data_IF_220926710074
#
_entry.id   IF_220926710074
#
_cell.length_a   1.000
_cell.length_b   1.000
_cell.length_c   1.000
_cell.angle_alpha   90.00
_cell.angle_beta   90.00
_cell.angle_gamma   90.00
#
_symmetry.space_group_name_H-M   'P 1'
#
loop_
_entity.id
_entity.type
_entity.pdbx_description
1 polymer ?
#
# COMPACT_ATOMS: atom_id res chain seq x y z
N UNK A 1 5.83 48.42 20.11
CA UNK A 1 5.59 50.00 21.25
C UNK A 1 4.05 50.29 21.50
N UNK A 2 3.78 50.11 23.01
CA UNK A 2 2.48 49.67 23.78
C UNK A 2 1.70 50.94 23.51
N UNK A 3 0.64 51.29 23.65
CA UNK A 3 0.23 51.42 24.95
C UNK A 3 -0.98 52.01 24.55
N UNK A 4 -2.23 51.36 25.54
CA UNK A 4 -3.87 51.57 25.90
C UNK A 4 -4.74 51.15 25.64
N UNK A 5 -5.59 50.15 26.57
CA UNK A 5 -5.51 50.06 27.94
C UNK A 5 -6.17 50.97 28.67
N UNK A 6 -7.62 50.81 29.14
CA UNK A 6 -8.82 51.45 29.71
C UNK A 6 -9.44 51.92 28.85
N UNK A 7 -11.01 51.50 29.00
CA UNK A 7 -11.71 51.22 30.36
C UNK A 7 -12.57 49.96 29.83
N UNK A 8 -13.18 48.93 30.09
CA UNK A 8 -14.88 48.54 30.56
C UNK A 8 -15.25 48.07 29.41
N UNK A 9 -15.56 46.61 29.17
CA UNK A 9 -16.29 45.31 29.32
C UNK A 9 -15.96 44.48 30.16
N UNK A 10 -17.32 43.78 30.62
CA UNK A 10 -17.54 42.95 31.51
C UNK A 10 -16.59 41.35 31.91
N UNK A 11 -16.22 40.90 32.65
CA UNK A 11 -15.20 39.46 32.39
C UNK A 11 -16.64 38.33 31.84
N UNK A 12 -16.32 37.16 31.08
CA UNK A 12 -17.07 36.78 30.75
C UNK A 12 -17.09 35.19 31.91
N UNK A 13 -17.90 34.80 32.08
CA UNK A 13 -18.21 34.14 32.89
C UNK A 13 -17.27 32.52 33.27
N UNK A 14 -16.37 32.45 34.34
CA UNK A 14 -16.00 31.46 35.08
C UNK A 14 -17.04 30.37 34.98
N UNK A 15 -17.29 29.61 33.85
CA UNK A 15 -18.06 28.40 34.00
C UNK A 15 -17.17 27.05 32.81
N UNK A 16 -16.69 25.96 33.48
CA UNK A 16 -16.97 25.21 34.75
C UNK A 16 -15.64 24.27 34.71
N UNK A 17 -14.33 24.45 35.78
CA UNK A 17 -13.51 23.85 35.55
C UNK A 17 -14.33 22.28 35.57
N UNK A 18 -15.09 21.89 36.35
CA UNK A 18 -16.02 20.79 36.50
C UNK A 18 -16.82 19.69 35.36
N UNK A 19 -17.41 20.97 33.98
CA UNK A 19 -18.12 20.45 33.19
C UNK A 19 -16.67 20.49 32.36
N UNK A 20 -15.58 20.70 32.09
CA UNK A 20 -14.70 20.32 31.69
C UNK A 20 -14.08 18.90 32.01
N UNK A 21 -13.80 18.69 33.53
CA UNK A 21 -14.07 17.51 34.05
C UNK A 21 -14.52 16.27 33.77
N UNK A 22 -15.83 16.93 33.67
CA UNK A 22 -17.12 15.94 33.46
C UNK A 22 -17.36 15.71 32.07
N UNK A 23 -17.11 16.35 30.98
CA UNK A 23 -16.81 16.49 29.80
C UNK A 23 -15.25 15.41 29.19
N UNK A 24 -14.39 15.57 30.15
CA UNK A 24 -13.44 14.65 30.37
C UNK A 24 -13.51 12.86 30.61
N UNK A 25 -14.61 13.07 31.86
CA UNK A 25 -15.37 11.84 32.60
C UNK A 25 -16.05 11.05 31.23
N UNK A 26 -16.12 11.45 29.74
CA UNK A 26 -17.37 11.41 29.00
C UNK A 26 -16.20 10.66 27.61
N UNK A 27 -15.19 11.45 27.64
CA UNK A 27 -14.27 11.25 26.61
C UNK A 27 -13.25 10.90 27.59
N UNK A 28 -13.53 9.21 27.93
CA UNK A 28 -12.15 8.56 28.03
C UNK A 28 -11.07 7.81 27.16
N UNK A 29 -10.28 8.54 26.46
CA UNK A 29 -9.08 8.06 25.80
C UNK A 29 -7.82 7.69 25.99
N UNK A 30 -6.97 6.76 25.66
CA UNK A 30 -6.25 6.26 25.83
C UNK A 30 -5.52 7.76 25.83
N UNK A 31 -4.27 7.86 26.91
CA UNK A 31 -3.31 9.00 26.97
C UNK A 31 -2.16 8.99 25.88
N UNK A 32 -0.98 9.88 25.49
CA UNK A 32 0.00 9.78 24.88
C UNK A 32 1.11 9.01 25.81
N UNK A 33 1.73 7.94 25.35
CA UNK A 33 2.97 7.38 25.66
C UNK A 33 3.82 8.23 26.05
N UNK A 34 4.18 7.94 27.35
CA UNK A 34 5.14 8.72 28.15
C UNK A 34 6.73 8.51 27.16
N UNK A 35 7.39 9.42 27.01
CA UNK A 35 8.72 9.11 25.93
C UNK A 35 9.49 7.95 27.01
N UNK A 36 10.15 6.72 25.92
CA UNK A 36 10.62 6.10 26.59
C UNK A 36 12.05 6.68 27.70
N UNK A 37 12.53 7.37 27.34
CA UNK A 37 14.20 8.01 27.59
C UNK A 37 13.71 8.32 28.91
N UNK A 38 12.48 8.65 29.37
CA UNK A 38 12.11 9.23 31.00
C UNK A 38 11.69 8.00 31.38
N UNK A 39 11.17 7.28 30.96
CA UNK A 39 10.17 6.33 31.39
C UNK A 39 11.24 4.98 32.15
N UNK A 40 11.90 4.73 31.26
CA UNK A 40 12.80 3.60 31.93
C UNK A 40 13.71 3.81 33.14
N UNK A 41 14.29 5.01 33.32
CA UNK A 41 15.03 5.40 34.22
C UNK A 41 14.35 5.62 35.84
N UNK A 42 13.04 6.03 35.46
CA UNK A 42 12.00 5.80 36.82
C UNK A 42 11.56 4.00 37.01
N UNK A 43 11.14 3.34 35.75
CA UNK A 43 11.15 2.24 36.07
C UNK A 43 12.20 1.07 36.75
N UNK A 44 13.17 1.57 36.37
CA UNK A 44 14.62 0.79 37.17
C UNK A 44 14.05 1.12 38.47
N UNK A 45 14.54 2.86 38.94
CA UNK A 45 14.49 2.81 40.11
C UNK A 45 13.12 2.26 41.18
N UNK A 46 11.69 2.33 40.54
CA UNK A 46 10.88 1.78 41.20
C UNK A 46 10.91 0.41 41.29
N UNK A 47 11.88 -0.35 40.73
CA UNK A 47 12.59 -1.74 40.82
C UNK A 47 12.83 -1.90 42.43
N UNK A 48 14.21 -1.57 42.15
CA UNK A 48 15.04 -0.96 43.60
C UNK A 48 14.07 -0.99 44.86
N UNK A 49 12.71 -0.41 45.11
CA UNK A 49 11.58 0.43 45.96
C UNK A 49 11.15 -0.82 46.05
N UNK A 50 10.77 -1.66 44.94
CA UNK A 50 9.52 -2.64 44.84
C UNK A 50 8.25 -1.74 44.75
N UNK A 51 7.36 -2.74 43.84
CA UNK A 51 5.92 -2.31 44.26
C UNK A 51 5.11 -1.56 45.01
N UNK A 52 5.30 -2.85 45.95
CA UNK A 52 4.69 -2.34 47.56
C UNK A 52 5.05 -1.24 48.21
N UNK A 53 5.91 -0.94 48.28
CA UNK A 53 6.46 0.31 48.77
C UNK A 53 6.32 1.59 48.26
N UNK A 54 5.78 1.47 46.71
CA UNK A 54 5.65 2.83 46.12
C UNK A 54 4.46 3.42 46.50
N UNK A 55 4.32 4.89 46.68
CA UNK A 55 3.44 5.79 46.84
C UNK A 55 2.71 5.53 45.71
N UNK A 56 1.18 5.74 45.76
CA UNK A 56 0.06 5.24 44.86
C UNK A 56 0.35 6.07 43.20
N UNK A 57 0.78 7.23 42.96
CA UNK A 57 0.96 8.06 42.14
C UNK A 57 2.29 7.39 41.40
N UNK A 58 3.17 6.77 41.78
CA UNK A 58 4.20 6.17 41.53
C UNK A 58 3.94 4.57 40.64
N UNK A 59 3.11 3.99 41.78
CA UNK A 59 2.42 2.35 41.29
C UNK A 59 1.66 2.83 39.88
N UNK A 60 0.84 3.94 39.86
CA UNK A 60 0.21 4.40 38.41
C UNK A 60 0.78 4.27 37.51
N UNK A 61 2.04 5.15 38.22
CA UNK A 61 2.88 5.13 36.38
C UNK A 61 3.59 4.02 35.75
N UNK A 62 3.91 2.99 37.17
CA UNK A 62 4.23 1.25 36.95
C UNK A 62 3.25 1.18 35.96
N UNK A 63 2.25 0.98 36.58
CA UNK A 63 1.05 0.24 35.91
C UNK A 63 0.63 0.64 34.66
N UNK A 64 1.15 2.19 33.83
CA UNK A 64 1.27 2.40 32.72
C UNK A 64 2.26 2.37 31.58
N UNK A 65 3.19 2.04 32.60
CA UNK A 65 4.71 2.38 31.82
C UNK A 65 5.47 0.67 31.33
N UNK A 66 5.23 -0.13 32.58
CA UNK A 66 6.27 -1.23 32.58
C UNK A 66 6.03 -1.94 31.38
N UNK A 67 5.05 -1.92 30.82
CA UNK A 67 5.02 -2.53 29.51
C UNK A 67 5.79 -2.17 28.47
N UNK A 68 6.76 -1.16 28.55
CA UNK A 68 7.35 -0.86 27.13
C UNK A 68 8.80 -1.78 27.19
N UNK A 69 9.01 -2.57 27.77
CA UNK A 69 10.28 -3.58 28.06
C UNK A 69 9.74 -4.89 28.95
N UNK A 70 10.59 -5.81 28.51
CA UNK A 70 10.48 -7.27 28.87
C UNK A 70 11.53 -7.07 30.19
N UNK A 71 12.48 -6.32 30.74
CA UNK A 71 13.10 -5.81 31.81
C UNK A 71 12.22 -5.44 33.09
N UNK A 72 11.35 -5.19 32.08
CA UNK A 72 10.11 -4.56 34.34
C UNK A 72 8.25 -5.42 34.22
N UNK A 73 8.89 -6.51 33.27
CA UNK A 73 7.70 -7.11 33.22
C UNK A 73 7.09 -8.11 34.85
N UNK A 74 8.27 -8.23 35.68
CA UNK A 74 8.19 -8.70 37.07
C UNK A 74 8.08 -7.43 38.02
N UNK A 75 8.17 -6.37 37.92
CA UNK A 75 7.70 -5.44 38.75
C UNK A 75 6.08 -4.64 38.22
N UNK A 76 6.01 -4.89 36.85
CA UNK A 76 4.19 -4.49 36.47
C UNK A 76 3.62 -5.60 37.23
N UNK A 77 4.09 -7.11 37.08
CA UNK A 77 3.50 -8.17 37.35
C UNK A 77 3.23 -7.71 38.81
N UNK A 78 4.16 -7.00 39.64
CA UNK A 78 4.10 -7.03 41.55
C UNK A 78 2.60 -5.71 41.51
N UNK A 79 2.86 -4.60 40.61
CA UNK A 79 2.19 -3.77 40.56
C UNK A 79 1.05 -4.14 40.41
N UNK A 80 0.49 -5.29 39.26
CA UNK A 80 -0.88 -5.54 39.09
C UNK A 80 -1.41 -6.43 40.53
N UNK A 81 -0.36 -6.79 41.41
CA UNK A 81 -0.99 -7.66 42.27
C UNK A 81 -0.97 -6.84 43.40
N UNK A 82 -0.95 -6.10 43.83
CA UNK A 82 -1.12 -4.80 44.54
C UNK A 82 -2.24 -4.31 43.86
N UNK A 83 -2.41 -3.54 43.05
CA UNK A 83 -3.86 -3.02 41.93
C UNK A 83 -5.14 -3.69 42.64
N UNK A 84 -4.68 -4.83 42.24
CA UNK A 84 -6.23 -6.02 42.68
C UNK A 84 -6.15 -5.93 44.12
N UNK A 85 -5.35 -6.49 44.89
CA UNK A 85 -5.47 -5.91 46.29
C UNK A 85 -5.94 -5.03 46.97
N UNK A 86 -5.82 -3.63 46.24
CA UNK A 86 -5.99 -2.54 46.96
C UNK A 86 -6.73 -1.65 45.96
N UNK A 87 -8.34 -2.20 45.94
CA UNK A 87 -8.64 -1.32 44.56
C UNK A 87 -9.27 -0.19 44.60
N UNK A 88 -8.34 0.54 43.25
CA UNK A 88 -8.83 1.64 43.50
C UNK A 88 -9.06 2.50 41.99
N UNK A 89 -10.14 3.00 41.46
CA UNK A 89 -10.25 3.32 40.15
C UNK A 89 -9.00 4.23 39.13
N UNK A 90 -8.07 5.29 39.95
CA UNK A 90 -7.29 5.26 39.66
C UNK A 90 -6.26 4.16 39.19
N UNK A 91 -5.92 3.47 39.56
CA UNK A 91 -5.16 2.19 39.33
C UNK A 91 -5.56 1.49 38.33
N UNK A 92 -7.06 1.26 38.49
CA UNK A 92 -8.09 0.64 37.58
C UNK A 92 -7.51 1.05 36.15
N UNK A 93 -7.68 2.07 35.77
CA UNK A 93 -7.58 3.48 34.75
C UNK A 93 -6.11 3.14 34.41
N UNK A 94 -4.92 3.04 35.56
CA UNK A 94 -3.86 3.21 34.99
C UNK A 94 -3.60 1.42 34.22
N UNK A 95 -4.09 0.73 35.05
CA UNK A 95 -4.06 -0.85 34.04
C UNK A 95 -4.58 -0.96 32.85
N UNK A 96 -6.17 -0.11 32.76
CA UNK A 96 -6.27 0.15 31.07
C UNK A 96 -5.62 0.40 30.26
N UNK A 97 -4.83 2.06 30.63
CA UNK A 97 -4.05 2.80 30.31
C UNK A 97 -3.56 1.98 29.60
N UNK A 98 -2.58 1.10 30.48
CA UNK A 98 -0.90 0.85 29.77
C UNK A 98 -1.37 -0.71 29.15
N UNK A 99 -2.52 -1.46 29.38
CA UNK A 99 -2.76 -1.98 28.54
C UNK A 99 -2.68 -1.61 27.07
N UNK A 100 -3.78 -0.88 26.73
CA UNK A 100 -3.87 -0.12 25.57
C UNK A 100 -2.71 0.50 24.55
N UNK A 101 -2.28 1.15 25.38
CA UNK A 101 -0.66 2.14 25.27
C UNK A 101 0.50 1.33 24.49
N UNK A 102 0.69 0.04 25.21
CA UNK A 102 1.87 -1.13 25.03
C UNK A 102 0.91 -1.78 24.39
N UNK A 103 0.31 -2.79 24.89
CA UNK A 103 -0.55 -4.13 24.09
C UNK A 103 0.46 -5.32 23.69
N UNK A 104 1.34 -5.61 24.80
CA UNK A 104 2.28 -6.58 25.07
C UNK A 104 2.06 -7.84 24.48
N UNK A 105 1.60 -7.85 23.12
CA UNK A 105 0.87 -9.58 23.03
C UNK A 105 2.05 -10.67 22.90
N UNK A 106 2.86 -10.50 22.17
CA UNK A 106 4.57 -11.49 22.12
C UNK A 106 4.69 -11.89 23.41
N UNK A 107 4.58 -11.57 24.78
CA UNK A 107 5.13 -11.85 26.06
C UNK A 107 4.03 -12.45 26.97
N UNK A 108 4.69 -13.46 27.56
CA UNK A 108 3.57 -13.87 28.61
C UNK A 108 3.00 -13.16 29.80
N UNK A 109 3.47 -11.85 29.72
CA UNK A 109 2.70 -10.90 30.77
C UNK A 109 1.21 -10.42 30.47
N UNK A 110 1.06 -10.67 29.05
CA UNK A 110 -0.18 -10.07 28.31
C UNK A 110 -2.03 -10.71 28.86
N UNK A 111 -1.72 -11.98 29.08
CA UNK A 111 -2.18 -12.93 29.83
C UNK A 111 -2.55 -11.99 31.26
N UNK A 112 -1.51 -12.11 32.54
CA UNK A 112 -2.31 -11.27 33.72
C UNK A 112 -2.33 -10.19 33.46
N UNK A 113 -2.17 -8.70 32.33
CA UNK A 113 -2.47 -7.35 31.95
C UNK A 113 -4.19 -7.35 31.81
N UNK A 114 -4.18 -7.76 30.74
CA UNK A 114 -5.64 -8.37 30.08
C UNK A 114 -6.54 -8.67 31.06
N UNK A 115 -6.26 -9.84 32.16
CA UNK A 115 -7.35 -10.40 32.99
C UNK A 115 -7.36 -9.00 34.21
N UNK A 116 -6.45 -8.33 34.50
CA UNK A 116 -6.13 -6.88 35.35
C UNK A 116 -7.22 -5.91 34.77
N UNK A 117 -6.94 -6.18 33.46
CA UNK A 117 -7.69 -4.69 32.69
C UNK A 117 -9.47 -5.13 32.43
N UNK A 118 -9.54 -6.41 31.85
CA UNK A 118 -11.11 -6.59 32.14
C UNK A 118 -11.99 -6.68 33.20
N UNK A 119 -11.21 -7.44 34.39
CA UNK A 119 -11.29 -6.93 35.75
C UNK A 119 -11.78 -5.45 36.24
N UNK A 120 -10.71 -4.17 35.79
CA UNK A 120 -10.68 -3.28 36.20
C UNK A 120 -12.00 -2.25 35.67
N UNK A 121 -12.48 -3.05 34.71
CA UNK A 121 -13.39 -2.76 33.48
C UNK A 121 -14.97 -2.67 33.82
N UNK A 122 -14.75 -3.71 34.35
CA UNK A 122 -16.05 -4.80 34.82
C UNK A 122 -16.36 -3.97 36.38
N UNK A 123 -15.45 -3.49 37.39
CA UNK A 123 -16.11 -2.69 38.71
C UNK A 123 -16.87 -1.57 38.87
N UNK A 124 -16.69 -0.91 37.37
CA UNK A 124 -17.49 0.35 37.78
C UNK A 124 -18.16 0.18 36.50
N UNK A 125 -19.63 1.34 36.51
CA UNK A 125 -20.09 2.33 35.75
C UNK A 125 -19.55 2.67 34.70
N UNK A 126 -18.78 2.54 33.91
CA UNK A 126 -17.98 3.34 33.04
C UNK A 126 -17.88 2.67 31.67
N UNK A 127 -17.63 3.31 30.50
CA UNK A 127 -17.27 3.33 29.18
C UNK A 127 -16.21 2.14 28.63
N UNK A 128 -15.57 2.01 29.96
CA UNK A 128 -14.82 0.80 29.15
C UNK A 128 -15.44 -0.99 29.28
N UNK A 129 -16.34 -0.50 30.60
CA UNK A 129 -17.11 -2.27 31.04
C UNK A 129 -18.04 -2.39 29.18
N UNK A 130 -18.41 -1.17 28.50
CA UNK A 130 -19.28 -1.46 27.33
C UNK A 130 -18.31 -1.52 26.31
N UNK A 131 -17.19 -0.94 25.78
CA UNK A 131 -16.45 -1.02 24.86
C UNK A 131 -15.96 -2.43 25.08
N UNK A 132 -15.26 -3.11 26.27
CA UNK A 132 -15.22 -4.50 26.41
C UNK A 132 -16.28 -5.51 26.13
N UNK A 133 -17.41 -5.12 26.32
CA UNK A 133 -18.81 -6.10 26.14
C UNK A 133 -18.97 -6.06 24.56
N UNK A 134 -18.68 -4.97 24.06
CA UNK A 134 -18.90 -4.99 22.00
C UNK A 134 -17.92 -5.31 21.87
N UNK A 135 -16.64 -5.02 21.71
CA UNK A 135 -15.10 -5.86 21.13
C UNK A 135 -14.18 -6.32 21.77
N UNK A 136 -14.67 -7.38 23.28
CA UNK A 136 -14.10 -8.06 23.77
C UNK A 136 -12.61 -6.98 23.97
N UNK A 137 -12.47 -5.57 23.76
CA UNK A 137 -11.19 -5.00 24.37
C UNK A 137 -10.36 -5.34 25.18
N UNK A 138 -10.32 -6.28 26.02
CA UNK A 138 -9.40 -7.11 27.04
C UNK A 138 -9.12 -8.29 26.73
N UNK A 139 -9.47 -8.82 25.39
CA UNK A 139 -9.08 -10.26 25.40
C UNK A 139 -7.98 -10.02 23.92
N UNK A 140 -6.76 -10.83 24.44
CA UNK A 140 -5.82 -10.10 23.10
C UNK A 140 -5.44 -10.39 22.01
N UNK A 141 -6.31 -12.11 21.94
CA UNK A 141 -6.75 -13.03 20.69
C UNK A 141 -7.65 -12.64 19.90
N UNK A 142 -9.08 -11.21 20.64
CA UNK A 142 -9.93 -11.32 20.13
C UNK A 142 -10.41 -9.70 19.69
N UNK A 143 -10.08 -9.05 20.79
CA UNK A 143 -10.24 -7.08 20.27
C UNK A 143 -9.42 -6.54 19.28
N UNK A 144 -8.30 -6.60 18.83
CA UNK A 144 -8.25 -5.89 17.95
C UNK A 144 -8.82 -6.52 16.56
N UNK A 145 -9.28 -7.88 16.35
CA UNK A 145 -9.92 -8.74 15.31
C UNK A 145 -11.19 -8.20 15.60
N UNK A 146 -11.94 -7.77 16.14
CA UNK A 146 -13.27 -7.64 16.38
C UNK A 146 -13.56 -6.41 15.97
N UNK A 147 -12.73 -5.31 16.58
CA UNK A 147 -12.57 -3.82 16.30
C UNK A 147 -11.99 -3.65 14.41
N UNK A 148 -11.30 -4.43 14.18
CA UNK A 148 -10.81 -4.54 12.96
C UNK A 148 -11.94 -5.22 11.79
N UNK A 149 -12.76 -6.64 12.22
CA UNK A 149 -14.41 -6.76 11.53
C UNK A 149 -15.19 -5.29 11.52
N UNK A 150 -14.99 -4.22 12.78
CA UNK A 150 -16.44 -3.35 12.58
C UNK A 150 -15.36 -2.24 11.47
N UNK A 151 -14.39 -2.04 11.53
CA UNK A 151 -13.53 -1.57 10.68
C UNK A 151 -14.09 -1.19 9.51
N UNK A 152 -13.94 -2.68 8.64
CA UNK A 152 -14.20 -2.87 7.44
C UNK A 152 -15.18 -3.03 7.16
N UNK A 153 -16.49 -3.32 7.73
CA UNK A 153 -18.19 -2.96 7.76
C UNK A 153 -18.25 -1.90 7.17
N UNK A 154 -17.39 -0.76 7.55
CA UNK A 154 -17.69 1.10 7.68
C UNK A 154 -17.59 1.85 6.76
N UNK A 155 -18.15 2.88 6.10
CA UNK A 155 -17.52 3.84 5.27
C UNK A 155 -16.44 4.90 6.21
N UNK A 156 -15.87 5.68 5.57
CA UNK A 156 -15.36 6.52 5.74
C UNK A 156 -15.41 7.57 6.94
N UNK A 157 -16.99 8.16 6.89
CA UNK A 157 -17.37 8.55 8.07
C UNK A 157 -17.42 8.05 9.28
N UNK A 158 -18.05 6.89 9.24
CA UNK A 158 -18.12 5.58 10.18
C UNK A 158 -16.94 5.28 10.78
N UNK A 159 -15.49 5.24 10.66
CA UNK A 159 -14.19 5.06 11.26
C UNK A 159 -13.78 5.82 12.51
N UNK A 160 -14.28 7.55 12.17
CA UNK A 160 -13.52 8.63 13.24
C UNK A 160 -14.94 8.09 14.93
N UNK A 161 -16.05 7.66 14.37
CA UNK A 161 -17.12 7.59 15.56
C UNK A 161 -16.27 5.56 15.72
N UNK A 162 -15.75 4.45 15.51
CA UNK A 162 -15.47 3.50 15.74
C UNK A 162 -14.54 3.67 16.77
N UNK A 163 -13.17 4.79 16.04
CA UNK A 163 -12.07 5.08 16.72
C UNK A 163 -12.51 5.90 18.22
N UNK A 164 -13.42 6.98 18.13
CA UNK A 164 -13.76 7.30 19.31
C UNK A 164 -14.20 6.26 20.05
N UNK A 165 -15.85 5.75 19.30
CA UNK A 165 -16.04 4.46 20.31
C UNK A 165 -15.25 3.69 21.20
N UNK A 166 -13.78 2.70 20.84
CA UNK A 166 -13.36 2.37 21.41
C UNK A 166 -12.49 2.82 22.45
N UNK A 167 -12.49 3.91 22.42
CA UNK A 167 -11.49 4.62 22.95
C UNK A 167 -9.82 4.89 22.81
N UNK A 168 -9.45 4.53 21.81
CA UNK A 168 -7.94 4.56 20.97
C UNK A 168 -7.89 6.32 20.49
N UNK A 169 -8.52 7.26 20.52
CA UNK A 169 -8.34 8.11 20.07
C UNK A 169 -8.32 8.50 18.54
N UNK A 170 -7.82 9.45 17.73
CA UNK A 170 -7.51 9.05 16.33
C UNK A 170 -6.59 8.63 15.77
N UNK A 171 -5.60 8.57 16.52
CA UNK A 171 -4.54 8.45 15.82
C UNK A 171 -4.59 6.47 16.69
N UNK A 172 -4.64 5.72 15.48
CA UNK A 172 -4.11 4.03 15.82
C UNK A 172 -2.58 3.77 15.92
N UNK A 173 -1.45 4.99 15.93
CA UNK A 173 -0.11 3.81 15.44
C UNK A 173 0.22 4.77 16.82
N UNK A 174 -0.63 5.91 17.81
CA UNK A 174 0.03 5.99 19.02
C UNK A 174 0.04 4.90 20.14
N UNK A 175 -0.78 3.58 19.99
CA UNK A 175 -0.96 2.33 20.74
C UNK A 175 -0.26 1.33 20.39
N UNK A 176 0.15 0.18 21.18
CA UNK A 176 0.56 -1.29 20.58
C UNK A 176 -1.02 -1.52 20.38
N UNK A 177 -2.18 -1.78 21.06
CA UNK A 177 -3.56 -1.90 20.48
C UNK A 177 -3.98 -1.84 18.96
N UNK A 178 -3.80 0.07 18.96
CA UNK A 178 -4.74 0.14 17.87
C UNK A 178 -3.57 -0.45 16.75
N UNK A 179 -2.10 -0.22 16.62
CA UNK A 179 -1.46 -1.13 15.83
C UNK A 179 -2.01 -2.08 15.57
N UNK A 180 -2.01 -3.01 16.56
CA UNK A 180 -2.63 -4.77 16.52
C UNK A 180 -4.19 -4.76 15.36
N UNK A 181 -4.64 -3.68 16.27
CA UNK A 181 -6.00 -3.40 15.15
C UNK A 181 -6.00 -3.14 13.77
N UNK A 182 -5.05 -2.06 13.48
CA UNK A 182 -4.78 -1.74 12.41
C UNK A 182 -3.87 -2.82 11.53
N UNK A 183 -3.12 -3.51 11.81
CA UNK A 183 -2.64 -4.88 11.28
C UNK A 183 -3.57 -6.05 11.05
N UNK A 184 -4.59 -6.39 11.90
CA UNK A 184 -6.04 -7.06 12.05
C UNK A 184 -6.74 -6.93 10.58
N UNK A 185 -6.89 -4.92 10.33
CA UNK A 185 -7.73 -4.67 9.95
C UNK A 185 -7.21 -4.95 8.06
N UNK A 186 -6.16 -4.68 8.12
CA UNK A 186 -5.14 -4.61 6.78
C UNK A 186 -5.50 -6.21 6.46
N UNK A 187 -5.25 -7.54 7.54
CA UNK A 187 -5.46 -8.91 7.37
C UNK A 187 -6.63 -9.10 7.04
N UNK A 188 -7.87 -8.89 7.31
CA UNK A 188 -9.25 -8.91 6.88
C UNK A 188 -9.23 -8.28 5.92
N UNK A 189 -8.91 -7.04 5.58
CA UNK A 189 -9.57 -6.48 4.17
C UNK A 189 -8.83 -7.64 2.79
N UNK A 190 -7.88 -7.86 3.21
CA UNK A 190 -6.77 -8.60 2.14
C UNK A 190 -7.29 -9.98 1.43
N UNK A 191 -8.30 -10.27 2.85
CA UNK A 191 -9.36 -11.45 2.86
C UNK A 191 -11.00 -11.32 1.69
N UNK A 192 -10.90 -10.41 1.42
CA UNK A 192 -12.43 -10.01 0.92
C UNK A 192 -12.16 -9.66 -0.07
N UNK A 193 -13.92 -10.54 -0.50
CA UNK A 193 -14.02 -10.36 -2.47
C UNK A 193 -14.07 -8.79 -2.55
N UNK A 194 -13.06 -9.20 -4.02
CA UNK A 194 -12.80 -7.79 -4.91
C UNK A 194 -14.13 -6.62 -4.38
N UNK A 195 -15.30 -6.87 -4.77
CA UNK A 195 -16.36 -5.94 -4.84
C UNK A 195 -16.78 -4.92 -3.34
N UNK A 196 -16.06 -5.83 -2.41
CA UNK A 196 -16.55 -5.69 -0.71
C UNK A 196 -15.02 -4.85 0.07
N UNK A 197 -14.08 -5.06 -0.94
CA UNK A 197 -12.89 -4.25 -0.40
C UNK A 197 -12.75 -2.66 -0.52
N UNK A 198 -13.35 -2.09 -1.45
CA UNK A 198 -13.04 -0.99 -1.68
C UNK A 198 -13.46 0.06 -0.56
N UNK A 199 -14.54 -0.45 0.43
CA UNK A 199 -14.93 0.41 1.60
C UNK A 199 -13.34 0.41 2.20
N UNK A 200 -13.31 -0.67 2.88
CA UNK A 200 -12.55 -1.13 3.46
C UNK A 200 -10.51 -0.42 3.31
N UNK A 201 -9.93 -0.31 1.97
CA UNK A 201 -9.51 0.39 1.32
C UNK A 201 -9.06 1.66 1.31
N UNK A 202 -10.64 2.40 0.86
CA UNK A 202 -10.31 3.60 1.43
C UNK A 202 -10.54 4.49 2.72
N UNK A 203 -11.08 3.39 3.82
CA UNK A 203 -10.65 3.28 4.68
C UNK A 203 -9.04 3.90 6.06
N UNK A 204 -8.30 2.23 4.90
CA UNK A 204 -7.32 2.20 5.43
C UNK A 204 -6.14 3.45 4.61
N UNK A 205 -6.70 4.02 3.17
CA UNK A 205 -5.72 5.02 2.67
C UNK A 205 -6.05 6.21 3.42
N UNK A 206 -6.93 7.00 3.99
CA UNK A 206 -8.05 7.92 4.87
C UNK A 206 -6.78 7.92 6.12
N UNK A 207 -6.83 6.92 6.68
CA UNK A 207 -5.67 6.89 7.88
C UNK A 207 -4.62 6.93 7.27
N UNK A 208 -3.36 6.43 6.65
CA UNK A 208 -2.01 6.87 6.54
C UNK A 208 -2.12 8.04 5.81
N UNK A 209 -3.04 8.96 5.11
CA UNK A 209 -3.03 10.42 4.86
C UNK A 209 -3.30 11.09 6.15
N UNK A 210 -3.44 10.59 7.25
CA UNK A 210 -3.57 11.97 9.16
C UNK A 210 -2.97 10.74 9.45
N UNK A 211 -2.36 9.89 9.61
CA UNK A 211 -0.97 9.16 10.78
C UNK A 211 -0.26 8.57 9.64
N UNK A 212 0.85 9.17 10.00
CA UNK A 212 2.01 7.75 9.77
C UNK A 212 2.47 6.56 10.51
N UNK A 213 1.51 5.69 9.51
CA UNK A 213 1.08 4.06 11.06
C UNK A 213 2.88 3.14 10.12
N UNK A 214 3.92 3.97 10.71
CA UNK A 214 5.02 2.76 10.84
C UNK A 214 5.07 1.85 11.03
N UNK A 215 5.77 0.59 9.85
CA UNK A 215 6.04 -0.66 10.69
C UNK A 215 5.27 -2.23 10.25
N UNK A 216 3.56 -1.22 9.31
CA UNK A 216 3.04 -2.57 8.68
C UNK A 216 2.36 -1.96 7.49
N UNK A 217 4.09 -1.67 6.83
CA UNK A 217 3.83 -0.98 5.16
C UNK A 217 3.16 -2.40 4.08
N UNK A 218 3.97 -3.89 4.83
CA UNK A 218 3.62 -5.32 4.10
C UNK A 218 2.27 -5.32 3.89
N UNK A 219 1.61 -5.19 5.22
CA UNK A 219 0.62 -5.38 5.55
C UNK A 219 -0.47 -4.67 4.59
N UNK A 220 -0.09 -3.34 4.37
CA UNK A 220 -1.34 -2.70 4.06
C UNK A 220 -0.99 -3.03 2.05
N UNK A 221 0.31 -3.08 1.65
CA UNK A 221 0.25 -3.65 0.04
C UNK A 221 -0.20 -4.74 0.16
N UNK A 222 -0.42 -5.80 1.17
CA UNK A 222 -1.58 -6.94 0.88
C UNK A 222 -2.79 -6.54 0.62
N UNK A 223 -3.37 -5.46 1.75
CA UNK A 223 -4.74 -5.10 1.89
C UNK A 223 -5.08 -4.65 0.54
N UNK A 224 -4.02 -3.61 0.20
CA UNK A 224 -4.46 -3.09 -1.25
C UNK A 224 -4.71 -3.80 -2.54
N UNK A 225 -3.92 -4.81 -2.99
CA UNK A 225 -3.87 -5.36 -3.93
C UNK A 225 -3.93 -6.76 -3.85
N UNK A 226 -4.23 -7.67 -3.02
CA UNK A 226 -4.85 -9.42 -2.65
C UNK A 226 -5.95 -9.17 -3.24
N UNK A 227 -6.79 -8.09 -2.84
CA UNK A 227 -8.37 -8.26 -3.53
C UNK A 227 -8.43 -8.80 -5.01
N UNK A 228 -7.17 -7.81 -5.75
CA UNK A 228 -7.26 -7.50 -7.25
C UNK A 228 -6.47 -8.94 -8.01
N UNK A 229 -5.90 -9.97 -7.66
CA UNK A 229 -5.44 -10.76 -7.75
C UNK A 229 -6.15 -11.58 -9.38
N UNK A 230 -7.60 -11.42 -9.61
CA UNK A 230 -8.28 -12.28 -10.59
C UNK A 230 -9.22 -11.41 -11.18
N UNK A 231 -9.00 -9.71 -10.53
CA UNK A 231 -10.13 -8.57 -11.02
C UNK A 231 -9.07 -7.75 -10.79
N UNK A 232 -10.45 -6.58 -11.77
CA UNK A 232 -9.48 -5.47 -11.83
C UNK A 232 -10.47 -4.39 -10.83
N UNK A 233 -9.79 -3.14 -10.69
CA UNK A 233 -10.90 -2.22 -9.77
C UNK A 233 -10.98 -1.36 -10.52
N UNK A 234 -12.37 -0.20 -10.53
CA UNK A 234 -12.73 0.94 -10.91
C UNK A 234 -10.85 1.67 -11.19
N UNK A 235 -11.48 2.55 -12.43
CA UNK A 235 -10.11 3.65 -12.74
C UNK A 235 -9.98 4.37 -11.21
N UNK A 236 -10.53 5.15 -10.99
CA UNK A 236 -10.47 5.96 -9.94
C UNK A 236 -9.85 5.27 -8.42
N UNK A 237 -10.68 3.85 -8.43
CA UNK A 237 -10.26 3.40 -6.62
C UNK A 237 -8.69 2.66 -6.89
N UNK A 238 -8.62 1.79 -8.26
CA UNK A 238 -7.15 1.40 -9.01
C UNK A 238 -6.02 2.00 -8.44
N UNK A 239 -6.80 4.14 -9.11
CA UNK A 239 -5.51 4.99 -9.20
C UNK A 239 -5.21 5.62 -8.18
N UNK A 240 -5.92 5.83 -7.11
CA UNK A 240 -5.83 5.73 -5.44
C UNK A 240 -4.55 5.11 -5.19
N UNK A 241 -5.09 4.05 -5.23
CA UNK A 241 -4.15 2.47 -4.77
C UNK A 241 -2.82 3.11 -5.53
N UNK A 242 -2.55 3.13 -6.70
CA UNK A 242 -1.87 3.16 -7.31
C UNK A 242 -0.76 4.28 -6.91
N UNK A 243 -1.23 5.42 -6.82
CA UNK A 243 -0.77 6.76 -5.97
C UNK A 243 0.28 6.34 -5.02
N UNK A 244 -1.08 6.06 -3.93
CA UNK A 244 -0.38 5.91 -2.56
C UNK A 244 0.87 4.63 -2.60
N UNK A 245 1.19 3.37 -3.48
CA UNK A 245 1.61 2.55 -3.07
C UNK A 245 3.11 3.41 -4.48
N UNK A 246 3.15 4.05 -5.17
CA UNK A 246 4.37 4.74 -5.94
C UNK A 246 4.92 5.86 -4.80
N UNK A 247 4.40 6.58 -4.21
CA UNK A 247 4.64 7.48 -2.85
C UNK A 247 5.52 7.06 -1.86
N UNK A 248 4.81 5.83 -0.91
CA UNK A 248 5.37 4.96 -0.10
C UNK A 248 6.36 4.21 -0.36
N UNK A 249 6.62 3.26 -1.54
CA UNK A 249 7.00 2.18 -2.04
C UNK A 249 7.63 2.29 -2.83
N UNK A 250 7.61 3.47 -3.80
CA UNK A 250 8.21 2.93 -5.43
C UNK A 250 7.83 2.26 -6.59
N UNK A 251 7.54 1.87 -7.51
CA UNK A 251 7.83 1.32 -8.78
C UNK A 251 8.28 0.07 -8.24
N UNK A 252 7.36 -1.08 -8.35
CA UNK A 252 8.36 -2.79 -8.27
C UNK A 252 9.21 -3.01 -9.33
N UNK A 253 9.24 -2.18 -10.70
CA UNK A 253 10.05 -2.34 -11.76
C UNK A 253 11.40 -2.09 -11.67
N UNK A 254 11.41 -1.07 -10.97
CA UNK A 254 12.62 -0.06 -10.40
C UNK A 254 13.30 -0.56 -8.96
N UNK A 255 12.41 -0.23 -8.12
CA UNK A 255 12.79 -0.62 -6.55
C UNK A 255 12.61 -1.88 -5.93
N UNK A 256 13.51 -2.97 -7.24
CA UNK A 256 13.44 -4.45 -6.88
C UNK A 256 13.74 -4.71 -5.21
N UNK A 257 14.47 -4.07 -5.01
CA UNK A 257 15.09 -4.64 -3.84
C UNK A 257 14.31 -4.39 -2.04
N UNK A 258 13.27 -3.27 -2.28
CA UNK A 258 12.52 -3.01 -1.31
C UNK A 258 11.01 -3.53 -1.54
N UNK A 259 10.89 -3.50 -2.97
CA UNK A 259 9.58 -4.87 -2.96
C UNK A 259 10.05 -6.11 -2.81
N UNK A 260 11.62 -6.75 -2.64
CA UNK A 260 11.80 -8.22 -2.41
C UNK A 260 11.70 -8.49 -1.02
N UNK A 261 12.05 -7.44 0.15
CA UNK A 261 11.58 -7.47 1.54
C UNK A 261 9.75 -7.43 1.63
N UNK A 262 9.09 -6.63 0.90
CA UNK A 262 7.78 -6.77 1.20
C UNK A 262 7.45 -8.25 1.06
N UNK A 263 7.84 -8.89 -0.18
CA UNK A 263 7.61 -9.93 -0.55
C UNK A 263 8.00 -11.18 0.74
N UNK A 264 9.08 -11.36 0.67
CA UNK A 264 9.95 -12.23 1.28
C UNK A 264 9.19 -12.03 2.75
N UNK A 265 8.95 -11.15 3.63
CA UNK A 265 8.26 -11.05 4.67
C UNK A 265 6.32 -10.97 4.58
N UNK A 266 6.04 -10.93 3.63
CA UNK A 266 4.53 -11.70 3.08
C UNK A 266 4.70 -12.83 3.25
N UNK A 267 5.44 -13.69 2.20
CA UNK A 267 5.78 -15.25 2.45
C UNK A 267 6.06 -15.84 3.61
N UNK A 268 7.06 -15.21 4.66
CA UNK A 268 6.68 -15.63 5.71
C UNK A 268 5.19 -16.03 6.79
N UNK A 269 4.45 -15.63 6.14
CA UNK A 269 2.14 -15.91 6.72
C UNK A 269 1.71 -16.15 5.74
N UNK A 270 2.01 -16.24 4.56
CA UNK A 270 0.77 -16.81 3.37
C UNK A 270 1.78 -17.62 2.09
N UNK A 271 2.91 -17.90 2.69
CA UNK A 271 3.90 -18.07 1.41
C UNK A 271 4.15 -17.46 0.13
N UNK A 272 4.97 -18.04 -0.35
CA UNK A 272 6.25 -17.50 -1.48
C UNK A 272 5.43 -16.82 -2.66
N UNK A 273 4.37 -17.78 -3.27
CA UNK A 273 4.04 -18.25 -4.00
C UNK A 273 2.47 -16.96 -4.09
N UNK A 274 2.15 -17.08 -2.88
CA UNK A 274 1.11 -15.46 -3.03
C UNK A 274 1.49 -14.41 -2.68
N UNK A 275 2.66 -14.39 -1.84
CA UNK A 275 3.06 -13.42 -1.77
C UNK A 275 3.79 -12.45 -3.36
N UNK A 276 4.19 -13.31 -4.05
CA UNK A 276 4.58 -12.52 -5.62
C UNK A 276 3.50 -12.78 -6.14
N UNK A 277 2.09 -13.43 -6.16
CA UNK A 277 0.90 -12.65 -6.88
C UNK A 277 0.90 -11.31 -6.75
N UNK A 278 0.46 -10.73 -5.30
CA UNK A 278 0.32 -9.51 -4.75
C UNK A 278 1.19 -8.66 -5.46
N UNK A 279 2.42 -9.13 -5.40
CA UNK A 279 3.35 -7.71 -6.11
C UNK A 279 3.42 -7.44 -7.57
N UNK A 280 2.63 -9.09 -8.59
CA UNK A 280 2.56 -9.05 -9.65
C UNK A 280 0.87 -7.89 -10.06
N UNK A 281 0.41 -8.41 -8.92
CA UNK A 281 -0.97 -7.14 -9.81
C UNK A 281 -0.50 -5.60 -9.38
N UNK A 282 0.10 -5.00 -8.88
CA UNK A 282 0.82 -4.01 -9.36
C UNK A 282 1.90 -3.61 -10.15
N UNK A 283 2.61 -4.23 -10.96
CA UNK A 283 3.33 -4.50 -11.96
C UNK A 283 2.06 -4.44 -13.32
N UNK A 284 1.20 -5.50 -12.75
CA UNK A 284 0.08 -5.23 -13.95
C UNK A 284 -0.20 -4.18 -14.17
N UNK A 285 -0.59 -3.47 -13.38
CA UNK A 285 -1.32 -1.80 -13.47
C UNK A 285 -0.34 -1.61 -13.97
N UNK A 286 0.58 -1.07 -13.14
CA UNK A 286 1.46 0.29 -14.17
C UNK A 286 2.15 -0.45 -15.37
N UNK A 287 1.83 -1.71 -15.75
CA UNK A 287 2.23 -1.89 -17.22
C UNK A 287 1.34 -1.69 -18.28
N UNK A 288 -0.02 -1.94 -17.87
CA UNK A 288 -1.37 -1.79 -18.56
C UNK A 288 -1.46 0.05 -18.78
N UNK A 289 -1.35 0.93 -17.52
CA UNK A 289 -0.58 2.10 -17.96
C UNK A 289 0.18 3.15 -18.46
N UNK A 290 1.23 1.98 -18.06
CA UNK A 290 2.44 2.58 -18.95
C UNK A 290 2.50 2.58 -20.50
N UNK A 291 1.77 1.32 -20.89
CA UNK A 291 1.10 1.31 -22.16
C UNK A 291 0.45 2.17 -22.91
N UNK A 292 -1.31 2.00 -22.13
CA UNK A 292 -2.29 2.92 -22.73
C UNK A 292 -1.75 4.45 -23.04
N UNK A 293 -0.70 4.88 -21.57
CA UNK A 293 -0.69 6.40 -21.75
C UNK A 293 0.67 6.59 -22.89
N UNK A 294 0.98 5.67 -23.26
CA UNK A 294 2.03 5.77 -24.54
C UNK A 294 1.28 5.98 -25.59
N UNK A 295 0.59 4.86 -26.25
CA UNK A 295 -0.09 4.95 -27.42
C UNK A 295 -1.21 6.18 -27.36
N UNK A 296 -1.61 6.73 -26.14
CA UNK A 296 -2.96 7.73 -26.15
C UNK A 296 -1.57 8.80 -26.53
N UNK A 297 -0.64 8.98 -25.90
CA UNK A 297 0.32 10.31 -26.62
C UNK A 297 0.67 10.59 -27.60
N UNK A 298 1.20 8.61 -28.42
CA UNK A 298 1.44 9.37 -29.73
C UNK A 298 0.53 9.48 -30.61
N UNK A 299 -0.57 9.45 -30.24
CA UNK A 299 -1.85 9.09 -31.27
C UNK A 299 -2.33 10.91 -31.06
N UNK A 300 -1.77 11.70 -30.36
CA UNK A 300 -1.84 13.26 -30.24
C UNK A 300 -1.20 13.70 -31.08
N UNK A 301 0.28 13.09 -31.61
CA UNK A 301 1.50 13.56 -32.02
C UNK A 301 2.04 12.64 -32.94
N UNK A 302 1.10 12.12 -34.05
CA UNK A 302 1.35 11.46 -34.99
C UNK A 302 0.81 12.16 -36.31
N UNK A 303 1.57 12.16 -37.71
CA UNK A 303 0.91 12.90 -38.72
C UNK A 303 -0.06 11.59 -39.49
N UNK A 304 -0.17 10.30 -38.72
CA UNK A 304 -1.05 9.24 -39.49
C UNK A 304 -1.40 8.65 -38.20
N UNK A 305 -2.61 9.20 -37.93
CA UNK A 305 -3.62 8.68 -36.84
C UNK A 305 -4.56 7.47 -37.22
N UNK A 306 -4.43 6.96 -38.23
CA UNK A 306 -5.65 6.59 -38.62
C UNK A 306 -4.53 4.64 -38.49
N UNK A 307 -2.96 4.98 -39.19
CA UNK A 307 -2.36 3.84 -38.93
C UNK A 307 -1.87 3.25 -37.67
N UNK A 308 -1.77 4.87 -36.48
CA UNK A 308 -1.69 4.44 -35.04
C UNK A 308 -2.71 3.44 -34.40
N UNK A 309 -3.81 4.16 -34.51
CA UNK A 309 -5.31 3.49 -34.32
C UNK A 309 -4.73 2.44 -35.05
N UNK A 310 -5.02 1.52 -35.78
CA UNK A 310 -4.89 0.15 -35.86
C UNK A 310 -3.93 -0.35 -35.32
N UNK A 311 -2.23 0.14 -35.28
CA UNK A 311 -1.75 -0.75 -33.98
C UNK A 311 -1.74 -0.27 -32.55
N UNK A 312 -2.55 0.48 -32.07
CA UNK A 312 -2.98 0.50 -30.76
C UNK A 312 -3.83 -0.77 -30.44
N UNK A 313 -5.03 -0.93 -31.66
CA UNK A 313 -6.30 -1.47 -31.70
C UNK A 313 -5.68 -3.28 -31.30
N UNK A 314 -4.33 -3.31 -32.39
CA UNK A 314 -3.80 -4.53 -32.24
C UNK A 314 -2.99 -4.92 -30.80
N UNK A 315 -2.18 -4.20 -30.09
CA UNK A 315 -1.49 -4.31 -29.09
C UNK A 315 -1.86 -4.23 -27.94
N UNK A 316 -3.32 -3.47 -28.12
CA UNK A 316 -4.37 -3.36 -26.66
C UNK A 316 -4.91 -5.00 -26.32
N UNK A 317 -5.31 -5.32 -27.97
CA UNK A 317 -6.10 -6.68 -27.51
C UNK A 317 -5.10 -7.60 -26.91
N UNK A 318 -3.74 -7.93 -26.80
CA UNK A 318 -2.83 -8.48 -25.63
C UNK A 318 -2.77 -8.15 -24.49
N UNK A 319 -2.98 -6.66 -24.08
CA UNK A 319 -2.72 -6.00 -23.02
C UNK A 319 -4.50 -6.72 -22.47
N UNK A 320 -5.45 -6.27 -23.19
CA UNK A 320 -6.62 -6.68 -22.07
C UNK A 320 -6.66 -7.89 -22.08
N UNK A 321 -6.23 -8.95 -22.53
CA UNK A 321 -6.19 -10.42 -22.19
C UNK A 321 -4.97 -10.79 -21.31
N UNK A 322 -4.30 -9.83 -20.38
CA UNK A 322 -3.45 -9.51 -19.79
C UNK A 322 -2.10 -10.85 -20.15
N UNK A 323 -1.68 -10.53 -21.38
CA UNK A 323 -1.08 -11.62 -22.67
C UNK A 323 0.73 -11.14 -22.37
N UNK A 324 0.89 -9.58 -21.97
CA UNK A 324 1.95 -8.85 -22.02
C UNK A 324 2.13 -8.07 -20.48
N UNK A 325 3.65 -9.13 -20.01
CA UNK A 325 3.86 -9.10 -19.10
C UNK A 325 3.90 -8.09 -18.90
N UNK A 326 5.36 -6.89 -19.53
CA UNK A 326 5.97 -6.14 -19.39
C UNK A 326 5.66 -4.63 -20.32
N UNK A 327 6.24 -3.68 -19.92
CA UNK A 327 5.87 -2.40 -21.16
C UNK A 327 6.74 -1.65 -20.48
N UNK A 328 7.14 -0.89 -21.47
CA UNK A 328 8.61 -0.09 -20.94
C UNK A 328 8.79 1.07 -22.13
N UNK A 329 8.04 2.09 -21.85
CA UNK A 329 8.08 3.07 -23.01
C UNK A 329 9.43 3.68 -22.79
N UNK A 330 9.92 3.73 -24.05
CA UNK A 330 11.59 4.74 -24.17
C UNK A 330 11.15 5.68 -25.07
N UNK A 331 11.57 6.84 -24.56
CA UNK A 331 10.88 8.57 -25.01
C UNK A 331 12.18 9.00 -26.14
N UNK A 332 11.75 9.75 -27.34
CA UNK A 332 12.87 10.78 -27.71
C UNK A 332 13.04 12.06 -27.37
N UNK A 333 14.13 12.36 -27.12
CA UNK A 333 14.45 13.67 -26.43
C UNK A 333 13.07 14.88 -27.00
N UNK A 334 12.52 15.14 -27.71
CA UNK A 334 11.66 16.16 -28.13
C UNK A 334 10.31 15.40 -28.03
N UNK A 335 9.93 14.15 -27.99
CA UNK A 335 8.69 13.51 -27.42
C UNK A 335 8.26 13.59 -26.31
N UNK A 336 9.45 13.47 -25.10
CA UNK A 336 9.15 13.73 -24.01
C UNK A 336 8.26 14.89 -23.38
N UNK A 337 9.04 16.30 -23.86
CA UNK A 337 8.35 17.36 -23.01
C UNK A 337 7.01 17.15 -23.54
N UNK A 338 6.26 16.78 -25.01
CA UNK A 338 4.54 16.60 -25.13
C UNK A 338 4.00 15.42 -24.29
N UNK A 339 4.90 14.57 -24.77
CA UNK A 339 4.27 13.17 -23.39
C UNK A 339 4.31 13.40 -22.11
N UNK A 340 4.61 13.92 -21.42
CA UNK A 340 4.68 14.40 -20.24
C UNK A 340 3.68 15.29 -19.71
N UNK A 341 3.58 16.11 -20.63
CA UNK A 341 2.17 16.94 -20.93
C UNK A 341 0.96 16.31 -20.47
N UNK A 342 0.36 15.50 -21.77
CA UNK A 342 -0.34 14.59 -22.01
C UNK A 342 -0.70 13.71 -20.66
N UNK A 343 -0.01 13.15 -19.82
CA UNK A 343 0.48 12.64 -18.79
C UNK A 343 0.47 13.09 -17.92
N UNK A 344 0.25 14.23 -17.55
CA UNK A 344 0.10 15.32 -16.51
C UNK A 344 -1.22 15.97 -16.24
N UNK A 345 -1.80 15.24 -17.73
CA UNK A 345 -3.63 15.88 -18.06
C UNK A 345 -4.07 14.37 -17.31
N UNK A 346 -3.62 13.55 -17.52
CA UNK A 346 -4.68 12.01 -17.13
C UNK A 346 -4.41 11.82 -15.42
N UNK A 347 -3.26 12.37 -15.22
CA UNK A 347 -3.02 12.39 -13.59
C UNK A 347 -2.09 11.28 -13.37
N UNK A 348 -1.87 10.16 -14.27
CA UNK A 348 -1.55 8.64 -13.80
C UNK A 348 0.08 9.31 -13.97
N UNK A 349 1.14 8.47 -13.41
CA UNK A 349 2.28 8.39 -12.87
C UNK A 349 3.76 7.77 -13.88
N UNK A 350 3.84 6.98 -15.13
CA UNK A 350 4.02 5.93 -15.53
C UNK A 350 5.67 6.28 -16.15
N UNK A 351 6.98 5.44 -15.17
CA UNK A 351 7.51 5.60 -15.48
C UNK A 351 8.23 5.02 -17.38
N UNK A 352 9.28 5.67 -17.15
CA UNK A 352 10.19 5.77 -18.85
C UNK A 352 11.26 5.83 -18.90
N UNK A 353 11.90 5.45 -20.01
CA UNK A 353 13.65 5.65 -20.54
C UNK A 353 13.79 6.22 -21.66
N UNK A 354 14.50 7.00 -22.04
CA UNK A 354 15.34 7.67 -22.79
C UNK A 354 16.18 7.30 -23.89
N UNK A 355 15.70 7.69 -24.95
CA UNK A 355 16.16 6.99 -26.16
C UNK A 355 17.42 8.49 -26.55
N UNK A 356 18.34 7.71 -26.42
CA UNK A 356 19.92 8.96 -27.07
C UNK A 356 20.27 8.17 -28.47
N UNK A 357 19.96 8.85 -28.93
CA UNK A 357 21.04 8.66 -30.82
C UNK A 357 19.23 8.26 -31.44
N UNK A 358 19.66 8.83 -32.93
CA UNK A 358 18.65 8.93 -33.58
C UNK A 358 17.76 9.81 -33.77
N UNK A 359 15.98 9.79 -34.54
CA UNK A 359 15.60 10.84 -34.16
C UNK A 359 14.53 11.25 -32.97
N UNK A 360 15.61 12.74 -33.32
CA UNK A 360 14.52 12.98 -31.40
C UNK A 360 13.18 13.15 -31.45
N UNK A 361 12.26 12.82 -32.56
CA UNK A 361 10.70 12.97 -32.64
C UNK A 361 10.58 11.07 -32.06
N UNK A 362 11.23 10.35 -32.95
CA UNK A 362 10.94 9.27 -32.17
C UNK A 362 10.69 8.46 -31.08
N UNK A 363 9.85 7.62 -30.61
CA UNK A 363 10.02 7.10 -29.15
C UNK A 363 9.48 5.42 -29.59
N UNK A 364 9.93 4.43 -28.79
CA UNK A 364 9.62 3.15 -29.05
C UNK A 364 8.88 2.57 -27.79
N UNK A 365 8.21 1.67 -27.38
CA UNK A 365 7.77 0.76 -26.60
C UNK A 365 8.78 -0.50 -26.47
N UNK A 366 9.15 -0.86 -25.48
CA UNK A 366 10.12 -2.10 -25.17
C UNK A 366 8.31 -2.94 -24.05
N UNK A 367 8.10 -4.27 -25.01
CA UNK A 367 7.03 -4.96 -24.19
C UNK A 367 7.31 -6.54 -24.02
N UNK A 368 6.99 -7.26 -23.31
CA UNK A 368 7.64 -8.83 -23.16
C UNK A 368 6.23 -9.26 -23.50
N UNK A 369 5.93 -10.62 -24.17
CA UNK A 369 4.74 -11.66 -24.07
C UNK A 369 5.15 -12.80 -24.58
N UNK A 370 5.04 -13.45 -23.28
CA UNK A 370 5.74 -14.93 -23.12
C UNK A 370 6.96 -14.50 -22.68
N UNK A 371 8.19 -15.38 -23.64
CA UNK A 371 9.52 -15.29 -23.80
C UNK A 371 10.12 -14.70 -24.87
N UNK A 372 9.14 -13.39 -25.68
CA UNK A 372 9.66 -12.60 -26.30
C UNK A 372 9.82 -10.81 -25.71
N UNK A 373 10.94 -10.64 -26.19
CA UNK A 373 11.11 -8.86 -26.23
C UNK A 373 10.79 -8.53 -27.41
N UNK A 374 10.13 -7.41 -27.31
CA UNK A 374 9.45 -6.69 -28.72
C UNK A 374 9.79 -5.57 -28.28
N UNK A 375 9.96 -4.75 -29.51
CA UNK A 375 10.18 -3.24 -29.59
C UNK A 375 9.31 -2.26 -30.79
N UNK A 376 8.40 -1.84 -30.52
CA UNK A 376 7.43 -1.27 -31.45
C UNK A 376 7.77 0.03 -31.29
N UNK A 377 7.84 0.83 -32.48
CA UNK A 377 8.23 2.27 -32.74
C UNK A 377 7.14 3.11 -33.08
N UNK A 378 7.17 4.31 -33.05
CA UNK A 378 6.47 5.43 -33.09
C UNK A 378 5.93 5.98 -33.89
N UNK A 379 7.08 5.96 -35.24
CA UNK A 379 7.11 5.75 -36.28
C UNK A 379 6.79 4.95 -37.57
N UNK A 380 7.31 5.37 -38.74
CA UNK A 380 7.15 4.13 -40.07
C UNK A 380 8.06 2.97 -39.86
N UNK A 381 9.10 2.74 -38.81
CA UNK A 381 9.88 2.02 -38.22
C UNK A 381 9.24 0.51 -37.75
N UNK A 382 10.02 -0.39 -38.73
CA UNK A 382 9.95 -1.74 -37.90
C UNK A 382 9.43 -2.62 -36.68
N UNK A 383 8.89 -3.05 -36.43
CA UNK A 383 9.04 -4.02 -35.18
C UNK A 383 10.02 -5.17 -35.25
N UNK A 384 10.46 -4.88 -34.13
CA UNK A 384 11.25 -5.79 -33.77
C UNK A 384 11.28 -6.83 -32.59
N UNK A 385 11.47 -8.31 -32.62
CA UNK A 385 11.17 -9.16 -31.86
C UNK A 385 12.82 -10.33 -31.68
N UNK A 386 13.17 -10.35 -30.32
CA UNK A 386 14.08 -10.66 -29.54
C UNK A 386 14.06 -12.27 -28.63
N UNK A 387 14.05 -12.94 -28.73
CA UNK A 387 14.08 -13.93 -27.65
C UNK A 387 14.68 -13.08 -26.17
N UNK A 388 13.93 -13.24 -24.95
CA UNK A 388 14.31 -12.78 -23.97
C UNK A 388 15.68 -13.07 -23.55
N UNK A 389 16.48 -14.04 -23.70
CA UNK A 389 17.45 -14.95 -23.42
C UNK A 389 18.34 -13.91 -24.60
N UNK A 390 18.09 -13.75 -25.70
CA UNK A 390 19.25 -12.91 -26.08
C UNK A 390 20.17 -11.79 -25.90
N UNK A 391 21.21 -11.68 -25.50
CA UNK A 391 22.05 -10.72 -25.03
C UNK A 391 21.97 -9.08 -25.73
N UNK A 392 21.42 -8.82 -26.66
CA UNK A 392 21.06 -7.92 -27.83
C UNK A 392 20.23 -7.56 -27.93
N UNK A 393 18.97 -7.84 -26.95
CA UNK A 393 17.57 -7.82 -27.17
C UNK A 393 17.47 -6.63 -25.56
N UNK A 394 16.93 -5.61 -26.10
CA UNK A 394 16.76 -3.72 -25.25
C UNK A 394 16.46 -4.55 -23.92
N UNK A 395 17.30 -4.48 -22.57
CA UNK A 395 16.85 -4.27 -21.33
C UNK A 395 15.44 -4.11 -21.07
N UNK A 396 14.88 -4.09 -20.52
CA UNK A 396 13.14 -3.92 -19.56
C UNK A 396 14.18 -2.07 -18.48
N UNK A 397 13.18 -1.88 -18.68
CA UNK A 397 13.52 -0.46 -17.19
C UNK A 397 14.68 -0.37 -17.12
N UNK A 398 15.35 -0.02 -18.32
CA UNK A 398 16.51 0.77 -18.60
C UNK A 398 16.04 2.25 -18.76
N UNK A 399 16.78 3.00 -17.77
CA UNK A 399 16.99 4.39 -17.96
C UNK A 399 17.25 5.42 -19.09
N UNK A 400 17.91 4.48 -19.86
CA UNK A 400 18.97 5.17 -21.05
C UNK A 400 18.72 3.78 -22.42
N UNK A 401 18.46 4.01 -23.55
CA UNK A 401 18.51 3.43 -24.24
C UNK A 401 19.32 4.21 -25.83
N UNK A 402 20.05 3.44 -26.38
CA UNK A 402 20.86 4.06 -27.63
C UNK A 402 20.21 3.34 -29.00
N UNK A 403 19.26 4.38 -29.49
CA UNK A 403 18.45 4.81 -30.81
C UNK A 403 18.77 3.58 -32.03
N UNK A 404 20.31 3.72 -32.28
CA UNK A 404 20.85 2.91 -33.29
C UNK A 404 20.76 1.31 -32.81
N UNK A 405 21.16 0.84 -31.76
CA UNK A 405 20.74 -0.58 -30.93
C UNK A 405 19.80 -1.09 -31.23
N UNK A 406 18.65 0.12 -30.53
CA UNK A 406 17.16 -0.46 -31.37
C UNK A 406 16.49 -0.40 -32.53
N UNK A 407 17.16 -0.02 -33.24
CA UNK A 407 16.81 -0.39 -34.52
C UNK A 407 18.17 -1.00 -35.44
N UNK A 408 18.49 -1.91 -34.69
CA UNK A 408 19.30 -3.06 -35.17
C UNK A 408 18.27 -3.84 -36.26
N UNK A 409 19.01 -4.01 -37.05
CA UNK A 409 18.62 -5.03 -38.49
C UNK A 409 19.51 -6.37 -38.22
N UNK A 410 20.41 -6.65 -37.29
CA UNK A 410 21.27 -7.67 -37.13
C UNK A 410 20.88 -8.13 -35.99
N UNK A 411 20.87 -9.40 -36.00
CA UNK A 411 20.54 -10.28 -34.17
C UNK A 411 20.91 -12.12 -33.98
N UNK A 412 20.53 -12.43 -33.97
CA UNK A 412 20.81 -13.92 -33.89
C UNK A 412 19.58 -14.88 -34.27
N UNK A 413 19.70 -16.16 -34.83
CA UNK A 413 18.96 -16.69 -35.83
C UNK A 413 17.96 -16.58 -35.44
N UNK A 414 17.61 -15.99 -34.22
CA UNK A 414 16.03 -16.16 -33.93
C UNK A 414 15.78 -14.45 -33.44
N UNK A 415 16.32 -13.53 -34.27
CA UNK A 415 15.86 -12.12 -34.55
C UNK A 415 14.96 -11.84 -35.72
N UNK A 416 13.98 -11.37 -35.58
CA UNK A 416 13.16 -11.03 -36.20
C UNK A 416 12.65 -9.35 -36.47
N UNK A 417 12.56 -8.83 -37.46
CA UNK A 417 12.40 -7.24 -37.41
C UNK A 417 11.16 -7.12 -38.91
N UNK A 418 9.97 -6.29 -38.30
CA UNK A 418 9.01 -6.39 -39.69
C UNK A 418 8.61 -5.36 -39.66
N UNK A 419 7.73 -4.93 -40.45
CA UNK A 419 7.58 -3.51 -40.93
C UNK A 419 6.04 -3.88 -41.04
N UNK A 420 5.08 -2.46 -40.81
CA UNK A 420 4.20 -2.31 -41.33
C UNK A 420 3.35 -2.32 -42.37
N UNK A 421 3.97 -2.82 -43.37
CA UNK A 421 3.44 -3.00 -44.66
C UNK A 421 3.57 -4.51 -44.97
N UNK A 422 2.39 -5.05 -46.00
CA UNK A 422 0.85 -4.14 -46.32
C UNK A 422 0.28 -3.62 -45.19
N UNK A 423 -0.38 -2.65 -45.67
CA UNK A 423 -1.21 -2.07 -44.51
C UNK A 423 -2.60 -3.27 -44.21
N UNK A 424 -3.42 -2.47 -43.58
CA UNK A 424 -4.68 -3.30 -42.86
C UNK A 424 -4.96 -4.06 -43.93
N UNK A 425 -6.08 -5.37 -43.95
CA UNK A 425 -4.88 -6.27 -43.32
C UNK A 425 -4.10 -6.99 -43.87
N UNK A 426 -2.77 -7.22 -42.98
CA UNK A 426 -1.82 -7.41 -43.34
C UNK A 426 -0.67 -7.87 -42.59
N UNK A 427 0.43 -6.38 -41.95
CA UNK A 427 1.00 -6.27 -40.98
C UNK A 427 0.67 -7.63 -39.48
N UNK A 428 -0.38 -7.45 -39.16
CA UNK A 428 -1.07 -8.14 -37.88
C UNK A 428 -1.05 -9.06 -37.90
N UNK A 429 -1.25 -10.24 -39.12
CA UNK A 429 -1.25 -11.71 -38.96
C UNK A 429 -0.02 -11.95 -39.22
N UNK A 430 0.89 -11.14 -39.87
CA UNK A 430 2.15 -11.57 -39.53
C UNK A 430 3.14 -11.42 -37.95
N UNK A 431 2.53 -10.08 -37.47
CA UNK A 431 3.56 -10.06 -35.83
C UNK A 431 2.69 -11.50 -34.84
N UNK A 432 1.22 -11.16 -35.31
CA UNK A 432 0.57 -12.60 -34.70
C UNK A 432 1.39 -13.62 -34.76
N UNK A 433 1.73 -13.77 -36.13
CA UNK A 433 2.36 -15.29 -36.48
C UNK A 433 3.77 -15.16 -35.91
N UNK A 434 4.51 -14.26 -35.80
CA UNK A 434 5.71 -14.50 -35.15
C UNK A 434 5.67 -14.60 -33.70
N UNK A 435 4.63 -13.91 -33.02
CA UNK A 435 4.56 -14.56 -31.74
C UNK A 435 3.60 -15.56 -31.00
N UNK A 436 2.89 -16.28 -32.37
CA UNK A 436 2.80 -17.68 -31.75
C UNK A 436 3.45 -18.80 -31.77
N UNK A 437 4.40 -18.74 -33.11
CA UNK A 437 5.25 -19.25 -33.04
C UNK A 437 6.07 -19.41 -32.59
N UNK A 438 6.30 -18.47 -31.53
CA UNK A 438 7.74 -18.84 -30.66
C UNK A 438 6.87 -18.63 -28.72
N UNK A 439 6.04 -18.42 -28.66
CA UNK A 439 5.22 -18.18 -27.70
C UNK A 439 3.99 -19.23 -27.16
N UNK A 440 3.56 -19.75 -28.20
CA UNK A 440 2.18 -20.18 -28.42
C UNK A 440 1.12 -19.76 -27.83
N UNK A 441 1.42 -18.47 -27.92
CA UNK A 441 0.30 -17.30 -27.25
C UNK A 441 -0.71 -17.18 -29.18
N UNK A 442 -2.18 -16.66 -28.94
CA UNK A 442 -2.78 -16.77 -29.81
C UNK A 442 -3.33 -15.30 -29.56
N UNK A 443 -2.77 -14.70 -30.59
CA UNK A 443 -3.62 -13.23 -31.18
C UNK A 443 -5.20 -13.10 -30.42
N UNK A 444 -5.82 -12.11 -29.36
CA UNK A 444 -7.35 -12.57 -28.94
C UNK A 444 -7.78 -12.07 -30.31
N UNK A 445 -7.35 -11.75 -31.18
CA UNK A 445 -8.16 -11.01 -32.48
C UNK A 445 -8.25 -11.92 -34.07
N UNK A 446 -6.63 -11.52 -34.10
CA UNK A 446 -5.49 -12.40 -35.51
C UNK A 446 -5.72 -13.60 -34.81
N UNK A 447 -6.15 -14.16 -33.84
CA UNK A 447 -5.86 -16.03 -33.78
C UNK A 447 -4.40 -15.81 -33.81
N UNK A 448 -3.48 -17.32 -34.35
CA UNK A 448 -2.44 -17.92 -34.51
C UNK A 448 -1.71 -16.79 -35.72
N UNK A 449 -2.42 -15.98 -36.40
CA UNK A 449 -1.19 -15.40 -37.51
C UNK A 449 -1.10 -16.02 -39.08
N UNK A 450 -0.40 -15.95 -39.83
CA UNK A 450 0.47 -16.37 -40.70
C UNK A 450 1.03 -17.18 -40.88
N UNK A 451 1.86 -18.21 -41.12
CA UNK A 451 2.75 -19.13 -41.00
C UNK A 451 4.08 -18.68 -42.40
N UNK A 452 5.73 -18.39 -41.83
CA UNK A 452 6.55 -18.30 -42.41
C UNK A 452 6.59 -18.68 -44.17
N UNK A 453 6.04 -19.73 -44.11
CA UNK A 453 5.53 -20.35 -45.68
C UNK A 453 4.22 -20.16 -46.75
N UNK A 454 3.56 -18.77 -46.48
CA UNK A 454 2.58 -18.29 -46.97
C UNK A 454 2.91 -17.52 -47.99
N UNK A 455 3.46 -17.93 -48.90
CA UNK A 455 3.76 -17.54 -50.62
C UNK A 455 3.20 -18.46 -51.66
N UNK A 456 2.14 -17.60 -52.10
CA UNK A 456 1.89 -17.87 -53.38
C UNK A 456 0.51 -17.28 -53.76
N UNK A 457 0.42 -16.53 -54.75
CA UNK A 457 -0.49 -15.67 -55.48
C UNK A 457 -1.35 -15.26 -55.18
N UNK A 458 -1.86 -13.45 -55.63
CA UNK A 458 -2.96 -12.81 -55.87
C UNK A 458 -2.90 -13.17 -57.48
#
# INVERSE_FOLDING_TARGET
MDALASAGLAKPPTTQPELRRQLAKFDTNVGAAEPTVDLKPFLRGAVQTGAHALPRFQLNRVLRGAWCDAEFDDLGSAALDRAVGDLRRSSDQAVIDGYLTYFPKDRPIIGKLAAAASSAAQRYEWTWRDRNMRWSLFTPGQGPSKVALDFISRDTAGIEQLLRGTGLGTNLAASGFGQATFAQACVATAGLPSRHAVGAQRNILALFDKDALAGQLELVVRALLEPWISEKPDPEHRKAISAFLLDQVGDPRLQRTRWARIVNSLAETIGEARAREIAQVFKRWLTEVAMREFFRAIAKTTDRPDQWAQREKFWMAYLDEGLVTDAWPALGIRARNRIEEIIRQSGERPEYGIIRGGTASSSSIIMRIGDLRIAEWSDSGSCRFWSDSDPGAPPLYAKTYDGGKLRTTAGRADFEFESHVPASPGWETKFAGIIHRRTSISHPRSGKGRARNWNDKW
#
